data_IF_960047511838
#
_entry.id   IF_960047511838
#
_cell.length_a   1.000
_cell.length_b   1.000
_cell.length_c   1.000
_cell.angle_alpha   90.00
_cell.angle_beta   90.00
_cell.angle_gamma   90.00
#
_symmetry.space_group_name_H-M   'P 1'
#
loop_
_entity.id
_entity.type
_entity.pdbx_description
1 polymer ?
#
# COMPACT_ATOMS: atom_id res chain seq x y z
N UNK A 1 8.48 18.06 28.58
CA UNK A 1 7.31 17.12 27.68
C UNK A 1 6.86 17.26 26.61
N UNK A 2 7.08 18.26 25.71
CA UNK A 2 6.73 17.28 24.18
C UNK A 2 7.82 16.52 23.42
N UNK A 3 8.85 16.03 23.97
CA UNK A 3 10.19 15.29 23.89
C UNK A 3 9.06 13.83 24.63
N UNK A 4 8.49 13.97 26.06
CA UNK A 4 8.19 12.61 26.48
C UNK A 4 6.80 12.43 25.39
N UNK A 5 5.75 13.15 25.11
CA UNK A 5 4.38 12.88 24.35
C UNK A 5 5.15 12.08 23.10
N UNK A 6 6.28 12.85 22.41
CA UNK A 6 6.92 12.54 21.07
C UNK A 6 7.44 10.55 21.39
N UNK A 7 8.23 10.47 22.44
CA UNK A 7 8.34 9.12 23.37
C UNK A 7 7.53 8.02 23.06
N UNK A 8 6.29 8.33 23.66
CA UNK A 8 5.63 7.64 23.95
C UNK A 8 4.44 7.58 22.42
N UNK A 9 5.04 8.33 21.55
CA UNK A 9 4.31 7.74 20.24
C UNK A 9 5.06 7.06 19.03
N UNK A 10 6.33 6.60 19.79
CA UNK A 10 7.20 6.19 18.80
C UNK A 10 6.50 4.36 18.88
N UNK A 11 7.27 3.55 18.06
CA UNK A 11 6.85 2.10 18.29
C UNK A 11 8.18 1.44 17.12
N UNK A 12 8.28 0.24 16.85
CA UNK A 12 8.97 -0.76 17.04
C UNK A 12 9.38 -0.37 15.23
N UNK A 13 10.49 0.30 14.58
CA UNK A 13 10.98 0.14 13.51
C UNK A 13 10.22 -1.05 12.47
N UNK A 14 10.59 -2.23 13.30
CA UNK A 14 9.92 -3.84 12.43
C UNK A 14 8.38 -3.88 12.19
N UNK A 15 7.59 -3.03 13.22
CA UNK A 15 6.32 -2.79 13.03
C UNK A 15 5.75 -1.97 12.03
N UNK A 16 6.79 -0.62 11.91
CA UNK A 16 6.17 0.07 10.81
C UNK A 16 6.28 -0.41 9.27
N UNK A 17 7.43 -1.20 9.35
CA UNK A 17 8.03 -2.15 8.10
C UNK A 17 7.20 -2.92 7.55
N UNK A 18 6.59 -4.15 8.46
CA UNK A 18 5.68 -4.69 8.33
C UNK A 18 4.32 -4.24 7.79
N UNK A 19 3.84 -3.45 8.35
CA UNK A 19 2.17 -2.49 7.85
C UNK A 19 2.65 -2.35 6.67
N UNK A 20 4.09 -1.41 6.52
CA UNK A 20 4.03 -0.86 5.10
C UNK A 20 4.17 -1.99 4.39
N UNK A 21 4.82 -3.29 3.98
CA UNK A 21 4.23 -4.48 3.64
C UNK A 21 3.21 -4.96 3.46
N UNK A 22 2.45 -5.18 4.54
CA UNK A 22 0.92 -5.34 4.24
C UNK A 22 0.33 -4.53 3.49
N UNK A 23 0.00 -3.16 3.23
CA UNK A 23 -0.40 -2.06 2.72
C UNK A 23 -0.31 -2.30 0.97
N UNK A 24 1.14 -2.75 0.93
CA UNK A 24 1.67 -3.00 -0.49
C UNK A 24 0.99 -3.99 -1.08
N UNK A 25 0.94 -5.41 -0.49
CA UNK A 25 0.26 -6.63 -0.45
C UNK A 25 -1.03 -6.06 -0.29
N UNK A 26 -1.77 -5.61 0.21
CA UNK A 26 -3.14 -5.25 -0.14
C UNK A 26 -3.56 -4.20 -1.35
N UNK A 27 -2.90 -3.44 -1.95
CA UNK A 27 -2.50 -2.99 -3.23
C UNK A 27 -2.78 -3.71 -4.22
N UNK A 28 -1.87 -4.75 -4.21
CA UNK A 28 -1.38 -5.45 -5.07
C UNK A 28 -2.37 -6.31 -5.54
N UNK A 29 -3.24 -6.61 -4.48
CA UNK A 29 -4.33 -7.70 -4.22
C UNK A 29 -5.89 -7.01 -4.91
N UNK A 30 -5.63 -5.71 -5.15
CA UNK A 30 -6.78 -4.67 -5.30
C UNK A 30 -6.60 -4.45 -7.05
N UNK A 31 -5.61 -4.31 -7.35
CA UNK A 31 -4.90 -4.20 -8.66
C UNK A 31 -5.13 -5.76 -9.78
N UNK A 32 -4.81 -7.15 -9.09
CA UNK A 32 -5.41 -8.26 -9.64
C UNK A 32 -6.78 -8.31 -9.84
N UNK A 33 -7.02 -7.64 -8.80
CA UNK A 33 -9.03 -7.83 -9.10
C UNK A 33 -9.50 -7.20 -10.04
N UNK A 34 -8.45 -5.94 -10.66
CA UNK A 34 -8.66 -4.94 -11.74
C UNK A 34 -8.29 -5.87 -12.84
N UNK A 35 -7.05 -6.55 -12.92
CA UNK A 35 -6.80 -7.19 -14.38
C UNK A 35 -7.45 -8.16 -14.55
N UNK A 36 -8.12 -8.76 -13.65
CA UNK A 36 -9.08 -9.96 -13.52
C UNK A 36 -10.65 -9.58 -14.43
N UNK A 37 -10.60 -8.52 -14.15
CA UNK A 37 -12.11 -7.96 -14.88
C UNK A 37 -11.87 -6.96 -15.66
N UNK A 38 -10.65 -6.17 -16.44
CA UNK A 38 -10.07 -6.17 -17.59
C UNK A 38 -9.89 -7.42 -18.70
N UNK A 39 -9.03 -7.89 -17.88
CA UNK A 39 -9.10 -9.43 -18.65
C UNK A 39 -10.45 -10.06 -19.58
N UNK A 40 -11.05 -9.99 -18.77
CA UNK A 40 -12.43 -11.00 -18.99
C UNK A 40 -13.08 -9.94 -20.06
N UNK A 41 -13.18 -8.23 -19.74
CA UNK A 41 -13.86 -7.65 -20.71
C UNK A 41 -13.10 -7.81 -21.94
N UNK A 42 -12.10 -7.69 -21.77
CA UNK A 42 -11.13 -8.03 -23.49
C UNK A 42 -11.49 -9.66 -24.20
N UNK A 43 -11.38 -10.07 -23.39
CA UNK A 43 -11.89 -11.60 -23.97
C UNK A 43 -13.66 -11.51 -24.13
N UNK A 44 -14.74 -10.77 -23.37
CA UNK A 44 -15.89 -10.74 -24.17
C UNK A 44 -15.89 -10.43 -25.22
N UNK A 45 -14.86 -9.03 -25.56
CA UNK A 45 -15.18 -8.14 -26.83
C UNK A 45 -14.75 -8.55 -28.02
N UNK A 46 -13.81 -9.75 -27.62
CA UNK A 46 -13.32 -10.78 -28.76
C UNK A 46 -11.96 -10.08 -29.63
N UNK A 47 -11.60 -8.65 -28.92
CA UNK A 47 -10.46 -7.74 -29.65
C UNK A 47 -9.36 -7.70 -29.01
N UNK A 48 -8.90 -8.85 -28.50
CA UNK A 48 -7.26 -8.70 -28.04
C UNK A 48 -6.35 -8.13 -29.37
N UNK A 49 -6.43 -6.83 -28.97
CA UNK A 49 -5.16 -6.21 -29.55
C UNK A 49 -3.74 -6.53 -28.95
N UNK A 50 -2.52 -6.35 -29.99
CA UNK A 50 -1.30 -6.31 -29.34
C UNK A 50 -1.06 -5.17 -28.19
N UNK A 51 -1.23 -4.01 -28.29
CA UNK A 51 -0.92 -3.04 -27.74
C UNK A 51 -1.53 -3.52 -26.09
N UNK A 52 -2.75 -3.87 -25.95
CA UNK A 52 -3.70 -4.65 -24.28
C UNK A 52 -2.81 -5.29 -24.07
N UNK A 53 -2.42 -6.22 -24.78
CA UNK A 53 -1.85 -7.51 -24.29
C UNK A 53 -0.67 -6.80 -23.70
N UNK A 54 0.30 -5.74 -24.35
CA UNK A 54 2.09 -5.27 -24.09
C UNK A 54 1.37 -4.71 -22.65
N UNK A 55 0.16 -3.84 -22.38
CA UNK A 55 0.22 -3.20 -21.42
C UNK A 55 -0.19 -4.20 -20.25
N UNK A 56 -1.05 -5.15 -20.29
CA UNK A 56 -1.58 -5.86 -19.01
C UNK A 56 0.21 -6.59 -18.47
N UNK A 57 0.65 -7.08 -19.55
CA UNK A 57 2.53 -7.57 -19.16
C UNK A 57 2.87 -6.62 -18.63
N UNK A 58 3.11 -5.30 -18.94
CA UNK A 58 3.42 -4.00 -18.23
C UNK A 58 3.04 -3.91 -16.58
N UNK A 59 2.00 -4.28 -16.52
CA UNK A 59 1.33 -4.03 -15.36
C UNK A 59 1.51 -5.55 -14.23
N UNK A 60 1.43 -6.49 -14.87
CA UNK A 60 1.98 -7.74 -14.16
C UNK A 60 3.55 -7.32 -13.30
N UNK A 61 4.59 -6.82 -14.48
CA UNK A 61 5.78 -6.48 -14.20
C UNK A 61 5.82 -5.27 -12.93
N UNK A 62 5.08 -4.44 -12.95
CA UNK A 62 4.75 -3.77 -12.05
C UNK A 62 4.69 -4.36 -10.45
N UNK A 63 3.48 -5.33 -10.62
CA UNK A 63 3.28 -6.11 -9.84
C UNK A 63 4.43 -6.82 -9.07
N UNK A 64 5.33 -7.39 -9.70
CA UNK A 64 6.54 -8.09 -9.51
C UNK A 64 7.32 -7.42 -8.65
N UNK A 65 7.37 -6.12 -9.17
CA UNK A 65 8.13 -5.12 -8.63
C UNK A 65 7.80 -4.47 -7.01
N UNK A 66 6.54 -4.56 -7.12
CA UNK A 66 5.51 -3.65 -5.71
C UNK A 66 6.09 -5.05 -4.37
N UNK A 67 5.54 -6.13 -5.52
CA UNK A 67 5.56 -7.39 -4.56
C UNK A 67 7.04 -7.83 -3.78
N UNK A 68 8.16 -7.30 -4.73
CA UNK A 68 9.46 -7.62 -4.36
C UNK A 68 10.11 -6.89 -3.37
N UNK A 69 9.60 -5.31 -3.39
CA UNK A 69 9.82 -3.98 -1.67
C UNK A 69 8.83 -4.66 -0.87
N UNK A 70 7.36 -4.76 -0.96
CA UNK A 70 7.23 -5.62 0.15
C UNK A 70 7.69 -6.82 0.80
N UNK A 71 8.03 -7.69 -0.42
CA UNK A 71 9.28 -8.84 0.51
C UNK A 71 10.35 -8.35 1.37
N UNK A 72 11.02 -7.16 0.76
CA UNK A 72 12.13 -6.61 0.73
C UNK A 72 12.25 -5.69 2.37
N UNK A 73 10.95 -4.88 2.28
CA UNK A 73 10.53 -4.66 3.71
C UNK A 73 10.44 -5.72 4.81
N UNK A 74 9.37 -6.82 4.72
CA UNK A 74 9.24 -7.52 6.00
C UNK A 74 10.84 -8.59 5.86
N UNK A 75 11.33 -8.44 5.16
CA UNK A 75 12.97 -9.22 5.63
C UNK A 75 13.48 -8.43 6.28
N UNK A 76 13.56 -6.97 5.69
CA UNK A 76 14.28 -5.58 6.90
C UNK A 76 13.86 -5.63 7.63
N UNK A 77 12.41 -6.05 8.28
CA UNK A 77 11.83 -5.65 9.40
C UNK A 77 12.19 -7.38 10.54
N UNK A 78 12.58 -8.13 9.85
CA UNK A 78 12.65 -9.45 10.35
C UNK A 78 14.40 -9.02 10.73
N UNK A 79 15.25 -8.35 10.44
CA UNK A 79 16.83 -7.54 10.84
C UNK A 79 17.04 -6.43 12.19
N UNK A 80 15.56 -5.82 12.41
CA UNK A 80 15.34 -4.68 12.63
C UNK A 80 15.92 -5.09 14.07
N UNK A 81 16.91 -4.56 15.12
CA UNK A 81 16.56 -4.55 16.70
C UNK A 81 15.90 -4.25 16.69
N UNK A 82 15.21 -4.57 18.03
CA UNK A 82 13.84 -4.10 18.60
C UNK A 82 14.27 -2.97 19.09
N UNK A 83 14.79 -2.33 19.68
CA UNK A 83 15.83 -0.89 20.36
C UNK A 83 15.25 0.24 19.35
N UNK A 84 15.12 0.31 17.66
CA UNK A 84 15.30 0.93 17.47
C UNK A 84 13.64 1.30 16.99
N UNK A 85 13.24 2.69 17.51
CA UNK A 85 11.90 3.17 17.62
C UNK A 85 11.90 4.33 16.20
N UNK A 86 10.79 4.48 15.86
CA UNK A 86 10.78 5.09 14.83
C UNK A 86 8.96 6.13 15.17
N UNK A 87 8.73 7.07 14.58
CA UNK A 87 7.85 7.83 14.88
C UNK A 87 6.94 7.72 13.75
N UNK A 88 6.09 6.73 13.68
CA UNK A 88 5.36 6.21 12.25
C UNK A 88 4.23 7.14 11.91
N UNK A 89 3.58 7.62 13.12
CA UNK A 89 2.32 8.49 12.93
C UNK A 89 3.02 9.61 12.66
N UNK A 90 4.12 10.38 12.94
CA UNK A 90 4.65 11.53 12.41
C UNK A 90 5.10 11.28 11.31
N UNK A 91 5.75 10.35 10.74
CA UNK A 91 6.00 10.29 9.17
C UNK A 91 4.72 9.94 8.33
N UNK A 92 3.96 10.00 8.75
CA UNK A 92 2.39 8.99 7.77
C UNK A 92 1.38 10.82 7.72
N UNK A 93 1.96 11.86 8.26
CA UNK A 93 1.75 12.78 7.76
C UNK A 93 1.93 13.64 6.50
N UNK A 94 3.19 12.70 6.02
CA UNK A 94 3.70 12.67 4.48
C UNK A 94 2.59 12.67 3.80
N UNK A 95 1.94 11.62 3.74
CA UNK A 95 1.16 10.68 2.84
C UNK A 95 -0.30 11.23 3.12
N UNK A 96 -0.36 11.60 1.27
CA UNK A 96 -1.59 12.50 0.78
C UNK A 96 -2.49 11.79 1.28
N UNK A 97 -2.39 10.60 0.91
CA UNK A 97 -3.72 9.52 1.11
C UNK A 97 -3.94 9.52 2.34
N UNK A 98 -5.25 9.92 2.84
CA UNK A 98 -5.49 9.80 4.52
C UNK A 98 -5.72 8.38 5.05
N UNK A 99 -6.38 7.69 4.30
CA UNK A 99 -6.44 6.18 4.50
C UNK A 99 -5.44 5.18 4.56
N UNK A 100 -4.23 5.36 4.02
CA UNK A 100 -3.16 4.91 3.63
C UNK A 100 -2.21 5.18 4.58
N UNK A 101 -2.42 7.08 4.95
CA UNK A 101 -1.44 7.57 6.23
C UNK A 101 -1.90 6.84 7.42
N UNK A 102 -3.34 6.71 8.00
CA UNK A 102 -3.97 6.64 9.13
C UNK A 102 -3.32 4.72 9.16
N UNK A 103 -3.47 4.06 8.67
CA UNK A 103 -2.81 2.88 8.44
C UNK A 103 -1.44 2.53 8.93
N UNK A 104 -0.60 3.35 7.69
CA UNK A 104 0.98 3.09 8.13
C UNK A 104 1.43 3.68 9.43
N UNK A 105 0.23 4.61 10.36
CA UNK A 105 0.87 5.45 11.28
C UNK A 105 0.42 5.39 12.49
N UNK A 106 -0.79 4.06 12.06
CA UNK A 106 -1.15 3.70 13.52
C UNK A 106 -1.65 2.45 14.01
N UNK A 107 -0.85 1.57 14.65
CA UNK A 107 -1.42 0.01 14.20
C UNK A 107 -2.57 -0.16 14.86
N UNK A 108 -3.45 0.56 15.97
CA UNK A 108 -4.52 0.43 16.87
C UNK A 108 -5.81 1.00 16.33
N UNK A 109 -5.55 1.88 14.61
CA UNK A 109 -6.78 2.65 14.07
C UNK A 109 -7.19 1.03 13.62
N UNK A 110 -8.59 0.91 14.01
CA UNK A 110 -9.28 0.19 12.70
C UNK A 110 -9.30 1.12 11.42
N UNK A 111 -9.32 0.18 10.52
CA UNK A 111 -9.85 0.40 9.19
C UNK A 111 -11.04 1.19 9.17
N UNK A 112 -10.97 2.12 8.63
CA UNK A 112 -12.18 2.89 8.51
C UNK A 112 -12.90 3.09 6.86
N UNK A 113 -13.71 2.40 6.69
CA UNK A 113 -13.63 2.15 5.05
C UNK A 113 -13.62 3.84 4.66
N UNK A 114 -12.67 4.36 3.45
CA UNK A 114 -13.04 5.81 2.93
C UNK A 114 -14.51 6.30 2.53
N UNK A 115 -14.74 7.63 3.26
CA UNK A 115 -16.08 7.85 2.60
C UNK A 115 -15.83 7.96 1.05
N UNK A 116 -17.05 7.94 0.84
CA UNK A 116 -17.11 7.86 -0.90
C UNK A 116 -16.89 9.00 -1.49
N UNK A 117 -16.16 8.96 -2.96
CA UNK A 117 -15.51 10.35 -3.14
C UNK A 117 -16.47 10.27 -4.00
N UNK A 118 -17.26 12.06 -4.16
CA UNK A 118 -18.07 12.28 -5.29
C UNK A 118 -17.58 11.93 -6.69
N UNK A 119 -18.46 11.78 -7.78
CA UNK A 119 -18.26 11.51 -8.63
C UNK A 119 -16.74 12.31 -9.61
N UNK A 120 -17.37 13.54 -9.39
CA UNK A 120 -16.81 14.72 -10.01
C UNK A 120 -14.82 14.47 -9.74
N UNK A 121 -14.22 13.91 -8.69
CA UNK A 121 -13.41 12.89 -8.81
C UNK A 121 -13.04 11.87 -9.02
N UNK A 122 -13.58 11.04 -9.45
CA UNK A 122 -12.81 9.63 -10.62
C UNK A 122 -12.65 10.02 -11.95
N UNK A 123 -12.27 11.60 -12.15
CA UNK A 123 -12.30 11.68 -13.56
C UNK A 123 -10.74 12.09 -13.38
N UNK A 124 -10.67 12.49 -12.19
CA UNK A 124 -9.19 11.71 -11.95
C UNK A 124 -8.08 10.89 -11.77
#
# INVERSE_FOLDING_TARGET
MKSQIRIAQTEEAAFSLRRSARELRKTIRMVEDMEQVVGLAIALSGKAEADQMLELQKLDHLQQKILGVADFLEALSGMMPPEWQVDAKGASRCVLLAELGAQLGDPDTPYQQPIPVPETYELF
#
